data_IF_877881925101
#
_entry.id   IF_877881925101
#
_cell.length_a   1.000
_cell.length_b   1.000
_cell.length_c   1.000
_cell.angle_alpha   90.00
_cell.angle_beta   90.00
_cell.angle_gamma   90.00
#
_symmetry.space_group_name_H-M   'P 1'
#
loop_
_entity.id
_entity.type
_entity.pdbx_description
1 polymer ?
#
# COMPACT_ATOMS: atom_id res chain seq x y z
N UNK A 1 38.93 -45.73 24.24
CA UNK A 1 37.29 -45.29 24.12
C UNK A 1 37.29 -44.11 24.05
N UNK A 2 36.59 -43.52 22.91
CA UNK A 2 36.01 -42.51 22.50
C UNK A 2 35.56 -42.40 21.32
N UNK A 3 33.91 -42.87 21.23
CA UNK A 3 33.20 -42.67 20.36
C UNK A 3 33.16 -42.03 19.58
N UNK A 4 33.39 -41.88 18.28
CA UNK A 4 32.91 -40.37 17.22
C UNK A 4 31.38 -40.84 16.58
N UNK A 5 30.65 -40.16 17.33
CA UNK A 5 29.21 -40.05 16.29
C UNK A 5 29.22 -39.03 15.16
N UNK A 6 29.13 -40.42 14.60
CA UNK A 6 28.54 -39.89 12.88
C UNK A 6 27.22 -39.64 12.67
N UNK A 7 27.06 -39.00 12.63
CA UNK A 7 25.56 -37.91 12.49
C UNK A 7 24.97 -37.95 11.03
N UNK A 8 23.98 -39.40 11.31
CA UNK A 8 23.24 -39.89 9.90
C UNK A 8 22.21 -37.93 9.34
N UNK A 9 22.73 -38.44 8.11
CA UNK A 9 21.43 -37.77 7.08
C UNK A 9 20.22 -38.02 7.37
N UNK A 10 18.93 -37.11 7.69
CA UNK A 10 17.47 -37.48 7.40
C UNK A 10 16.90 -36.03 7.57
N UNK A 11 16.05 -36.02 6.17
CA UNK A 11 15.21 -35.54 6.19
C UNK A 11 14.86 -34.97 4.42
N UNK A 12 14.64 -36.37 3.84
CA UNK A 12 14.29 -35.79 2.57
C UNK A 12 12.00 -35.77 2.95
N UNK A 13 12.56 -34.26 3.01
CA UNK A 13 10.85 -34.01 2.94
C UNK A 13 10.28 -33.36 1.34
N UNK A 14 9.68 -34.54 1.01
CA UNK A 14 8.50 -33.82 -0.28
C UNK A 14 8.68 -32.68 -0.20
N UNK A 15 8.78 -32.27 -1.48
CA UNK A 15 9.13 -30.84 -1.42
C UNK A 15 7.71 -30.91 -2.50
N UNK A 16 6.45 -30.20 -2.28
CA UNK A 16 5.42 -30.08 -3.11
C UNK A 16 5.65 -28.87 -4.70
N UNK A 17 5.15 -29.52 -5.61
CA UNK A 17 5.74 -28.96 -6.68
C UNK A 17 5.00 -27.63 -7.29
N UNK A 18 3.63 -27.32 -6.80
CA UNK A 18 2.89 -26.48 -6.64
C UNK A 18 3.22 -24.81 -6.33
N UNK A 19 4.11 -24.79 -5.23
CA UNK A 19 4.99 -23.69 -4.69
C UNK A 19 5.86 -22.75 -5.21
N UNK A 20 5.65 -21.71 -5.73
CA UNK A 20 6.89 -20.70 -6.22
C UNK A 20 7.83 -20.84 -5.46
N UNK A 21 9.30 -20.86 -5.88
CA UNK A 21 10.05 -21.37 -4.72
C UNK A 21 10.03 -20.09 -3.89
N UNK A 22 9.88 -20.26 -3.03
CA UNK A 22 10.37 -19.35 -1.28
C UNK A 22 11.71 -18.67 -1.88
N UNK A 23 11.79 -17.33 -2.42
CA UNK A 23 13.20 -16.27 -2.65
C UNK A 23 13.33 -16.05 -1.34
N UNK A 24 14.33 -16.18 -0.83
CA UNK A 24 15.05 -15.97 0.25
C UNK A 24 15.34 -14.82 0.39
N UNK A 25 15.41 -14.37 1.31
CA UNK A 25 15.25 -13.54 2.29
C UNK A 25 16.68 -12.97 2.44
N UNK A 26 17.62 -12.36 1.11
CA UNK A 26 19.11 -12.21 1.35
C UNK A 26 19.45 -10.79 2.10
N UNK A 27 20.71 -11.24 2.52
CA UNK A 27 21.09 -9.92 3.30
C UNK A 27 21.50 -8.46 2.21
N UNK A 28 21.02 -8.92 0.64
CA UNK A 28 21.21 -7.21 -0.28
C UNK A 28 19.62 -6.82 -0.29
N UNK A 29 18.45 -7.30 0.84
CA UNK A 29 17.46 -6.49 0.60
C UNK A 29 17.51 -4.72 0.97
N UNK A 30 17.71 -4.18 0.26
CA UNK A 30 17.75 -2.64 0.76
C UNK A 30 16.53 -2.30 1.78
N UNK A 31 16.59 -1.51 2.43
CA UNK A 31 15.54 -1.37 3.35
C UNK A 31 14.81 -0.34 2.51
N UNK A 32 15.56 0.19 1.70
CA UNK A 32 15.09 1.41 0.67
C UNK A 32 14.33 0.74 -0.62
N UNK A 33 14.23 -0.17 -0.89
CA UNK A 33 13.58 -1.39 -1.27
C UNK A 33 12.15 -1.44 -0.84
N UNK A 34 12.05 -1.39 0.34
CA UNK A 34 10.62 -1.96 1.08
C UNK A 34 9.81 -1.48 1.06
N UNK A 35 8.79 -1.84 0.30
CA UNK A 35 7.02 -0.79 0.40
C UNK A 35 6.46 -1.63 0.98
N UNK A 36 5.94 -0.83 1.77
CA UNK A 36 4.72 -1.43 3.38
C UNK A 36 3.34 -1.08 2.61
N UNK A 37 2.48 -2.06 2.90
CA UNK A 37 0.67 -1.68 2.57
C UNK A 37 0.38 -1.60 3.56
N UNK A 38 -0.33 -0.26 3.88
CA UNK A 38 -1.00 -0.08 5.11
C UNK A 38 -2.78 0.60 4.87
N UNK A 39 -3.49 0.53 6.09
CA UNK A 39 -4.82 1.17 5.51
C UNK A 39 -6.05 0.74 4.67
N UNK A 40 -6.04 -0.67 4.82
CA UNK A 40 -6.59 -0.92 3.85
C UNK A 40 -7.94 -1.24 3.67
N UNK A 41 -8.99 -0.58 3.01
CA UNK A 41 -10.36 -0.42 2.31
C UNK A 41 -10.87 -0.78 1.48
N UNK A 42 -11.73 -1.81 1.60
CA UNK A 42 -12.63 -2.85 0.83
C UNK A 42 -14.28 -1.72 0.15
N UNK A 43 -14.23 -1.84 -1.13
CA UNK A 43 -15.44 -0.56 -0.91
C UNK A 43 -16.85 -1.28 -1.22
N UNK A 44 -17.72 -0.65 -0.84
CA UNK A 44 -19.37 -1.54 -0.29
C UNK A 44 -19.63 -2.60 -0.96
N UNK A 45 -19.39 -2.39 -2.33
CA UNK A 45 -19.72 -3.26 -3.54
C UNK A 45 -18.72 -4.70 -3.56
N UNK A 46 -17.48 -4.68 -2.76
CA UNK A 46 -16.76 -5.62 -2.72
C UNK A 46 -15.99 -6.02 -3.86
N UNK A 47 -16.02 -5.10 -4.59
CA UNK A 47 -15.12 -5.63 -6.08
C UNK A 47 -13.84 -4.98 -5.88
N UNK A 48 -13.62 -3.97 -4.83
CA UNK A 48 -11.82 -2.77 -4.90
C UNK A 48 -11.91 -3.23 -3.67
N UNK A 49 -10.26 -3.28 -3.69
CA UNK A 49 -9.94 -2.87 -1.93
C UNK A 49 -8.73 -1.72 -2.78
N UNK A 50 -8.72 -0.75 -1.96
CA UNK A 50 -7.72 0.38 -1.59
C UNK A 50 -6.66 0.42 -0.74
N UNK A 51 -5.39 0.87 -0.78
CA UNK A 51 -4.60 1.10 0.83
C UNK A 51 -3.47 1.40 0.33
N UNK A 52 -2.80 2.26 1.27
CA UNK A 52 -1.52 3.01 1.39
C UNK A 52 -0.50 2.00 1.07
N UNK A 53 0.29 3.13 0.06
CA UNK A 53 1.76 2.30 -0.36
C UNK A 53 3.13 3.15 0.51
N UNK A 54 3.53 3.29 1.23
CA UNK A 54 4.77 3.65 1.67
C UNK A 54 6.23 3.05 0.91
N UNK A 55 6.65 3.76 0.07
CA UNK A 55 8.15 3.56 -0.61
C UNK A 55 9.29 4.43 0.05
N UNK A 56 10.00 4.48 -0.40
CA UNK A 56 11.60 5.19 -0.59
C UNK A 56 11.50 5.82 -2.22
N UNK A 57 11.47 7.09 -2.31
CA UNK A 57 11.81 7.55 -3.59
C UNK A 57 13.33 8.31 -3.65
N UNK A 58 14.04 7.25 -4.50
CA UNK A 58 15.53 8.15 -4.21
C UNK A 58 15.70 9.65 -4.55
N UNK A 59 16.36 10.36 -3.88
CA UNK A 59 16.88 11.79 -4.45
C UNK A 59 15.42 12.69 -3.48
N UNK A 60 15.02 11.88 -3.11
CA UNK A 60 13.90 12.89 -1.98
C UNK A 60 14.18 12.73 -0.46
N UNK A 61 14.39 13.48 0.61
CA UNK A 61 14.52 12.99 1.55
C UNK A 61 13.58 12.36 2.59
N UNK A 62 12.23 12.39 1.92
CA UNK A 62 11.25 11.72 2.67
C UNK A 62 10.74 10.26 1.79
N UNK A 63 9.78 9.31 2.89
CA UNK A 63 9.19 8.55 2.11
C UNK A 63 7.86 9.13 1.23
N UNK A 64 7.70 8.51 0.07
CA UNK A 64 6.44 8.88 -0.12
C UNK A 64 5.05 7.44 -0.16
N UNK A 65 3.94 7.97 0.55
CA UNK A 65 2.75 7.69 0.45
C UNK A 65 1.79 7.58 -0.98
N UNK A 66 1.48 6.76 -1.36
CA UNK A 66 0.66 6.72 -2.52
C UNK A 66 -1.00 5.81 -2.07
N UNK A 67 -2.05 5.91 -2.66
CA UNK A 67 -2.71 5.33 -2.50
C UNK A 67 -2.91 3.80 -3.62
N UNK A 68 -3.30 2.64 -3.62
CA UNK A 68 -2.99 1.88 -4.42
C UNK A 68 -4.70 1.51 -4.26
N UNK A 69 -5.06 0.53 -5.44
CA UNK A 69 -6.13 0.39 -5.78
C UNK A 69 -6.00 -1.11 -6.85
N UNK A 70 -6.65 -2.67 -5.95
CA UNK A 70 -6.83 -3.65 -6.89
C UNK A 70 -7.72 -4.47 -7.21
N UNK A 71 -8.60 -4.88 -7.87
CA UNK A 71 -9.59 -5.90 -7.88
C UNK A 71 -9.48 -7.19 -6.86
N UNK A 72 -10.44 -7.46 -6.15
CA UNK A 72 -11.03 -8.10 -4.70
C UNK A 72 -10.59 -9.57 -5.59
N UNK A 73 -11.00 -9.73 -6.95
CA UNK A 73 -10.98 -11.15 -7.24
C UNK A 73 -9.91 -11.46 -7.70
N UNK A 74 -8.70 -10.76 -8.05
CA UNK A 74 -7.58 -11.04 -8.48
C UNK A 74 -7.06 -10.57 -10.07
N UNK A 75 -8.54 -10.32 -10.81
CA UNK A 75 -8.42 -9.98 -12.08
C UNK A 75 -7.30 -9.05 -12.41
N UNK A 76 -7.29 -8.47 -11.94
CA UNK A 76 -5.91 -7.35 -12.13
C UNK A 76 -4.81 -6.97 -10.95
N UNK A 77 -3.67 -6.50 -11.35
CA UNK A 77 -2.34 -6.15 -10.48
C UNK A 77 -2.93 -5.31 -9.81
N UNK A 78 -2.36 -5.04 -8.48
CA UNK A 78 -2.58 -3.58 -7.99
C UNK A 78 -1.93 -2.45 -8.06
N UNK A 79 -2.25 -1.04 -8.74
CA UNK A 79 -1.99 -0.03 -9.13
C UNK A 79 -1.84 1.43 -8.46
N UNK A 80 -1.03 1.92 -8.45
CA UNK A 80 -1.51 3.46 -8.09
C UNK A 80 -2.22 4.16 -8.33
N UNK A 81 -3.15 4.33 -7.60
CA UNK A 81 -4.89 5.14 -7.78
C UNK A 81 -4.28 6.54 -7.65
N UNK A 82 -3.12 7.28 -7.10
CA UNK A 82 -2.58 8.27 -6.98
C UNK A 82 -1.30 9.11 -6.68
N UNK A 83 -0.66 9.96 -6.97
CA UNK A 83 0.54 10.73 -7.47
C UNK A 83 0.98 10.48 -5.95
N UNK A 84 0.72 10.73 -4.71
CA UNK A 84 1.58 10.97 -3.80
C UNK A 84 2.40 12.12 -3.30
N UNK A 85 2.25 13.45 -3.48
CA UNK A 85 2.55 14.51 -3.99
C UNK A 85 3.95 14.58 -2.16
N UNK A 86 2.86 14.40 -1.02
CA UNK A 86 3.67 14.26 -0.18
C UNK A 86 3.40 13.61 1.03
N UNK A 87 2.53 12.24 0.34
CA UNK A 87 1.51 11.59 1.39
C UNK A 87 0.41 11.64 1.24
N UNK A 88 -0.36 10.40 0.64
CA UNK A 88 -1.49 10.50 0.26
C UNK A 88 -2.06 9.13 1.59
N UNK A 89 -3.11 9.03 2.29
CA UNK A 89 -3.45 8.50 3.60
C UNK A 89 -5.18 8.62 3.81
N UNK A 90 -5.46 7.69 4.80
CA UNK A 90 -7.28 7.68 4.45
C UNK A 90 -7.69 7.29 4.19
N UNK A 91 -7.71 6.29 2.63
CA UNK A 91 -8.58 5.67 1.78
C UNK A 91 -10.19 5.57 2.35
N UNK A 92 -11.02 5.81 1.84
CA UNK A 92 -12.25 5.64 2.34
C UNK A 92 -13.21 5.81 1.03
N UNK A 93 -13.74 4.95 0.73
CA UNK A 93 -14.64 4.44 -0.09
C UNK A 93 -16.07 5.08 0.13
N UNK A 94 -16.72 6.03 -1.00
CA UNK A 94 -17.94 6.46 -1.46
C UNK A 94 -19.02 5.15 -1.11
N UNK A 95 -20.44 5.94 -0.28
CA UNK A 95 -21.11 4.40 -0.49
C UNK A 95 -21.66 3.49 -1.69
N UNK A 96 -21.52 4.72 -2.16
CA UNK A 96 -22.20 4.07 -4.25
C UNK A 96 -20.82 3.27 -4.80
N UNK A 97 -19.84 3.22 -4.11
CA UNK A 97 -18.33 2.73 -4.45
C UNK A 97 -17.72 3.62 -6.08
N UNK A 98 -18.54 4.42 -6.14
CA UNK A 98 -17.58 5.40 -7.51
C UNK A 98 -16.23 6.55 -6.82
N UNK A 99 -16.21 6.97 -5.70
CA UNK A 99 -15.22 7.56 -5.23
C UNK A 99 -14.50 6.86 -4.28
N UNK A 100 -13.09 6.88 -4.28
CA UNK A 100 -12.58 7.33 -3.11
C UNK A 100 -11.97 8.81 -2.35
N UNK A 101 -12.68 8.97 -1.37
CA UNK A 101 -11.92 10.20 -0.51
C UNK A 101 -10.56 9.28 0.18
N UNK A 102 -9.82 10.76 0.28
CA UNK A 102 -8.42 10.75 1.04
C UNK A 102 -8.48 11.52 1.30
N UNK A 103 -7.03 11.62 2.09
CA UNK A 103 -6.17 12.77 2.74
C UNK A 103 -4.91 13.21 2.26
N UNK A 104 -4.72 13.94 1.04
CA UNK A 104 -3.36 14.60 0.73
C UNK A 104 -2.91 15.97 1.39
N UNK A 105 -1.54 15.64 1.12
CA UNK A 105 -0.65 17.22 1.48
C UNK A 105 -0.07 17.30 -0.05
N UNK A 106 -0.27 18.73 -0.44
CA UNK A 106 0.61 19.57 -1.05
C UNK A 106 1.83 19.27 -1.21
N UNK A 107 2.70 19.52 -2.45
CA UNK A 107 4.29 19.80 -2.30
C UNK A 107 4.60 20.67 -1.10
N UNK A 108 3.71 22.25 -1.02
CA UNK A 108 4.19 23.23 -0.11
C UNK A 108 4.88 22.49 1.20
N UNK A 109 5.85 22.83 1.89
CA UNK A 109 6.54 22.47 3.09
C UNK A 109 5.39 22.85 4.28
N UNK A 110 4.36 24.22 3.99
CA UNK A 110 3.49 24.80 4.91
C UNK A 110 2.08 23.86 4.64
N UNK A 111 1.69 23.65 3.57
CA UNK A 111 0.59 22.60 2.73
C UNK A 111 0.37 21.76 4.24
N UNK A 112 -1.38 21.94 4.74
CA UNK A 112 -1.45 20.98 4.95
C UNK A 112 -2.49 19.84 4.90
N UNK A 113 -2.30 18.90 5.03
CA UNK A 113 -3.42 17.93 4.64
C UNK A 113 -4.62 18.09 4.60
N UNK A 114 -5.02 18.05 3.46
CA UNK A 114 -6.95 18.10 2.86
C UNK A 114 -7.93 16.99 2.81
N UNK A 115 -9.12 17.10 2.76
CA UNK A 115 -9.93 16.31 2.00
C UNK A 115 -9.63 16.30 0.53
N UNK A 116 -9.23 15.52 -0.39
CA UNK A 116 -9.77 15.19 -1.33
C UNK A 116 -10.31 13.73 -2.11
N UNK A 117 -11.21 14.12 -3.21
CA UNK A 117 -11.95 12.94 -3.60
C UNK A 117 -11.54 12.17 -5.03
N UNK A 118 -11.32 11.45 -5.73
CA UNK A 118 -11.08 10.57 -7.01
C UNK A 118 -12.00 9.99 -7.48
N UNK A 119 -12.11 9.52 -8.87
CA UNK A 119 -13.28 8.47 -9.42
C UNK A 119 -12.75 7.25 -8.92
N UNK A 120 -13.22 6.16 -8.73
CA UNK A 120 -12.97 4.73 -8.03
C UNK A 120 -11.51 4.42 -9.55
N UNK A 121 -12.13 4.44 -11.03
CA UNK A 121 -11.41 4.09 -12.11
C UNK A 121 -10.15 4.71 -12.12
N UNK A 122 -9.77 6.01 -11.09
CA UNK A 122 -8.83 7.19 -11.63
C UNK A 122 -8.78 8.14 -12.56
N UNK A 123 -8.44 9.12 -12.59
CA UNK A 123 -8.24 10.57 -12.95
C UNK A 123 -7.87 11.49 -12.21
N UNK A 124 -8.37 12.66 -12.52
CA UNK A 124 -8.19 13.53 -11.75
C UNK A 124 -8.46 13.86 -10.35
N UNK A 125 -7.64 13.59 -9.35
CA UNK A 125 -8.38 14.12 -7.84
C UNK A 125 -8.53 15.46 -7.70
N UNK A 126 -10.13 16.01 -6.79
CA UNK A 126 -10.38 17.32 -6.80
C UNK A 126 -10.11 17.27 -5.10
N UNK A 127 -9.79 18.65 -4.81
CA UNK A 127 -9.94 19.01 -3.38
C UNK A 127 -11.19 19.42 -2.70
N UNK A 128 -12.00 18.55 -2.04
CA UNK A 128 -13.42 18.86 -1.11
C UNK A 128 -13.13 19.83 -0.43
N UNK A 129 -12.82 20.68 0.41
CA UNK A 129 -12.37 21.52 1.34
C UNK A 129 -11.22 22.15 1.58
N UNK A 130 -11.03 23.48 2.34
CA UNK A 130 -9.73 23.92 2.42
C UNK A 130 -10.15 24.29 3.98
N UNK A 131 -9.08 23.61 4.82
CA UNK A 131 -9.52 23.45 6.24
C UNK A 131 -8.29 24.11 7.13
N UNK A 132 -8.16 25.32 7.65
CA UNK A 132 -7.10 26.12 8.23
C UNK A 132 -6.06 24.81 8.92
N UNK A 133 -6.50 23.99 9.64
CA UNK A 133 -5.39 23.43 10.84
C UNK A 133 -5.08 21.88 9.54
N UNK A 134 -6.29 21.58 8.63
CA UNK A 134 -6.00 20.27 7.77
C UNK A 134 -7.20 19.81 8.17
N UNK A 135 -7.22 18.24 7.64
CA UNK A 135 -8.01 17.07 7.93
C UNK A 135 -7.28 16.15 8.69
N UNK A 136 -7.39 15.07 9.56
CA UNK A 136 -6.90 13.92 10.14
C UNK A 136 -7.38 12.95 9.76
N UNK A 137 -8.62 12.94 9.82
CA UNK A 137 -9.22 11.71 9.55
C UNK A 137 -10.65 12.12 8.97
N UNK A 138 -11.53 10.62 8.01
CA UNK A 138 -12.92 11.10 7.55
C UNK A 138 -13.79 10.14 7.33
N UNK A 139 -15.02 10.57 7.09
CA UNK A 139 -15.83 9.28 7.27
C UNK A 139 -16.93 9.15 5.74
N UNK A 140 -17.72 8.34 5.49
CA UNK A 140 -18.83 8.73 4.58
C UNK A 140 -20.19 8.64 5.51
N UNK A 141 -21.09 9.51 5.36
CA UNK A 141 -22.28 9.34 6.09
C UNK A 141 -23.55 8.58 5.34
#
# INVERSE_FOLDING_TARGET
MDETFKNTSRDEATRDPGLSPLVPVTAHTNLKDIRTAMDAAISPDGKRAAFVVWEWVPDRPKQRARIWKVDTDGSSEARALTKGARGDTCPRWSPDSQQLAFISRGDGEKDRPQLHVIPAEGGEARQVCKMPNGVSDLSWS
#
